data_IF_114302252105
#
_entry.id   IF_114302252105
#
_cell.length_a   1.000
_cell.length_b   1.000
_cell.length_c   1.000
_cell.angle_alpha   90.00
_cell.angle_beta   90.00
_cell.angle_gamma   90.00
#
_symmetry.space_group_name_H-M   'P 1'
#
loop_
_entity.id
_entity.type
_entity.pdbx_description
1 polymer ?
#
# COMPACT_ATOMS: atom_id res chain seq x y z
N UNK A 1 56.27 7.19 3.99
CA UNK A 1 56.47 6.30 3.29
C UNK A 1 55.00 5.93 2.82
N UNK A 2 54.10 5.80 1.61
CA UNK A 2 53.01 5.69 1.27
C UNK A 2 53.38 3.80 0.83
N UNK A 3 52.58 3.34 1.25
CA UNK A 3 51.67 1.75 1.01
C UNK A 3 50.75 1.16 1.78
N UNK A 4 49.05 1.08 1.71
CA UNK A 4 48.67 0.64 0.46
C UNK A 4 48.03 -0.46 0.84
N UNK A 5 46.65 -0.73 1.19
CA UNK A 5 46.01 -1.52 1.44
C UNK A 5 44.32 -1.11 0.84
N UNK A 6 44.18 -0.92 -0.71
CA UNK A 6 42.97 -1.23 -1.30
C UNK A 6 42.37 -2.52 -0.93
N UNK A 7 40.95 -2.48 -1.15
CA UNK A 7 40.13 -3.56 -1.38
C UNK A 7 39.76 -4.35 0.17
N UNK A 8 38.21 -4.27 0.27
CA UNK A 8 37.05 -4.48 -0.91
C UNK A 8 35.62 -3.98 -0.13
N UNK A 9 35.72 -3.26 -1.11
CA UNK A 9 33.91 -2.87 -0.78
C UNK A 9 33.38 -4.11 -1.54
N UNK A 10 32.43 -5.30 -1.04
CA UNK A 10 31.93 -6.34 -1.65
C UNK A 10 30.51 -5.82 -2.80
N UNK A 11 30.95 -5.94 -3.65
CA UNK A 11 30.29 -5.92 -5.16
C UNK A 11 28.99 -6.74 -5.28
N UNK A 12 28.86 -7.46 -4.24
CA UNK A 12 27.99 -8.82 -3.62
C UNK A 12 26.56 -8.49 -3.08
N UNK A 13 26.44 -6.84 -2.87
CA UNK A 13 24.93 -6.50 -1.97
C UNK A 13 24.53 -5.73 -3.58
N UNK A 14 24.81 -6.02 -4.66
CA UNK A 14 23.52 -5.90 -5.93
C UNK A 14 22.25 -6.81 -5.93
N UNK A 15 21.45 -6.15 -5.35
CA UNK A 15 20.03 -6.54 -5.32
C UNK A 15 19.92 -7.11 -6.67
N UNK A 16 20.28 -7.68 -7.39
CA UNK A 16 19.93 -8.27 -8.82
C UNK A 16 18.57 -9.40 -8.46
N UNK A 17 17.45 -8.70 -8.22
CA UNK A 17 16.14 -9.45 -8.29
C UNK A 17 16.37 -10.35 -9.37
N UNK A 18 16.29 -11.75 -9.53
CA UNK A 18 16.15 -12.41 -10.71
C UNK A 18 14.25 -11.99 -11.36
N UNK A 19 14.32 -11.66 -11.83
CA UNK A 19 12.98 -11.16 -13.15
C UNK A 19 12.52 -12.54 -12.70
N UNK A 20 11.18 -13.14 -12.46
CA UNK A 20 10.48 -14.44 -13.01
C UNK A 20 9.92 -14.25 -14.49
N UNK A 21 11.06 -15.24 -14.72
CA UNK A 21 10.82 -15.17 -16.48
C UNK A 21 9.64 -16.25 -16.51
N UNK A 22 8.46 -15.56 -16.58
CA UNK A 22 6.97 -16.90 -16.86
C UNK A 22 5.91 -16.07 -17.13
N UNK A 23 5.61 -15.95 -18.71
CA UNK A 23 4.85 -15.77 -18.80
C UNK A 23 3.41 -16.42 -18.26
N UNK A 24 3.09 -16.10 -17.36
CA UNK A 24 1.54 -16.42 -16.34
C UNK A 24 0.22 -16.87 -17.01
N UNK A 25 0.23 -17.73 -17.77
CA UNK A 25 -0.86 -18.13 -18.50
C UNK A 25 -1.59 -18.32 -17.14
N UNK A 26 -2.84 -17.36 -17.01
CA UNK A 26 -3.92 -17.50 -16.35
C UNK A 26 -4.65 -18.66 -16.62
N UNK A 27 -4.78 -19.48 -16.04
CA UNK A 27 -5.95 -20.35 -15.73
C UNK A 27 -6.33 -20.96 -14.52
N UNK A 28 -6.85 -20.36 -13.62
CA UNK A 28 -6.71 -20.78 -12.04
C UNK A 28 -7.67 -21.74 -11.94
N UNK A 29 -7.86 -23.29 -11.38
CA UNK A 29 -8.53 -24.19 -10.55
C UNK A 29 -9.48 -23.53 -10.09
N UNK A 30 -10.57 -23.82 -10.73
CA UNK A 30 -11.20 -23.22 -9.60
C UNK A 30 -11.53 -23.96 -7.96
N UNK A 31 -11.71 -22.67 -7.05
CA UNK A 31 -12.28 -23.42 -5.43
C UNK A 31 -13.15 -24.90 -5.42
N UNK A 32 -12.63 -25.22 -4.46
CA UNK A 32 -13.86 -27.10 -4.38
C UNK A 32 -14.69 -26.76 -4.25
N UNK A 33 -16.24 -27.05 -4.58
CA UNK A 33 -17.75 -26.89 -3.77
C UNK A 33 -17.10 -28.25 -2.34
N UNK A 34 -17.68 -27.55 -0.80
CA UNK A 34 -17.37 -28.36 -0.28
C UNK A 34 -18.25 -30.17 -0.13
N UNK A 35 -17.34 -30.81 -0.08
CA UNK A 35 -18.41 -32.24 -0.18
C UNK A 35 -17.43 -33.75 -1.23
N UNK A 36 -16.93 -32.70 -2.22
CA UNK A 36 -16.60 -33.85 -3.45
C UNK A 36 -14.86 -34.35 -3.55
N UNK A 37 -14.64 -35.15 -3.68
CA UNK A 37 -13.62 -35.75 -3.61
C UNK A 37 -13.48 -35.81 -5.40
N UNK A 38 -13.05 -34.74 -6.13
CA UNK A 38 -12.82 -34.48 -7.06
C UNK A 38 -11.35 -34.65 -7.95
N UNK A 39 -11.34 -35.05 -8.95
CA UNK A 39 -9.68 -35.11 -10.14
C UNK A 39 -9.79 -33.86 -10.23
N UNK A 40 -8.19 -32.77 -10.33
CA UNK A 40 -7.75 -32.27 -10.97
C UNK A 40 -8.55 -32.05 -12.47
N UNK A 41 -9.17 -31.36 -12.86
CA UNK A 41 -9.84 -30.75 -14.34
C UNK A 41 -8.44 -30.36 -15.22
N UNK A 42 -7.23 -29.90 -14.86
CA UNK A 42 -6.06 -29.56 -15.85
C UNK A 42 -5.39 -31.11 -16.08
N UNK A 43 -4.86 -31.55 -14.70
CA UNK A 43 -3.76 -32.61 -14.50
C UNK A 43 -4.52 -34.14 -14.25
N UNK A 44 -5.63 -34.17 -14.22
CA UNK A 44 -6.90 -35.55 -13.67
C UNK A 44 -6.02 -36.13 -12.64
N UNK A 45 -5.16 -35.56 -11.66
CA UNK A 45 -4.62 -36.12 -10.83
C UNK A 45 -5.55 -36.35 -9.48
N UNK A 46 -5.32 -36.86 -8.41
CA UNK A 46 -6.31 -36.30 -6.85
C UNK A 46 -5.80 -34.93 -6.65
N UNK A 47 -6.69 -34.30 -6.13
CA UNK A 47 -6.18 -32.81 -5.59
C UNK A 47 -5.32 -32.92 -4.39
N UNK A 48 -5.15 -34.26 -3.61
CA UNK A 48 -4.21 -34.20 -2.99
C UNK A 48 -2.51 -34.25 -3.60
N UNK A 49 -2.63 -35.09 -4.36
CA UNK A 49 -1.12 -35.20 -5.33
C UNK A 49 -0.94 -34.36 -6.62
N UNK A 50 -1.56 -32.89 -6.37
CA UNK A 50 -2.01 -32.27 -7.60
C UNK A 50 -0.23 -31.68 -7.73
N UNK A 51 0.04 -31.41 -8.82
CA UNK A 51 1.39 -30.28 -8.86
C UNK A 51 1.06 -29.09 -9.47
N UNK A 52 -0.25 -29.32 -10.29
CA UNK A 52 -1.08 -28.49 -11.10
C UNK A 52 -1.78 -27.06 -10.48
N UNK A 53 -0.74 -26.06 -9.62
CA UNK A 53 -1.74 -25.17 -9.28
C UNK A 53 -0.44 -24.52 -8.10
N UNK A 54 -0.73 -23.10 -7.51
CA UNK A 54 -0.29 -22.54 -6.35
C UNK A 54 -0.24 -23.51 -5.25
N UNK A 55 0.80 -23.81 -4.67
CA UNK A 55 1.10 -24.32 -3.55
C UNK A 55 0.08 -24.01 -2.05
N UNK A 56 -0.51 -25.15 -1.47
CA UNK A 56 -1.99 -25.34 -0.80
C UNK A 56 -1.30 -25.29 0.61
N UNK A 57 -0.02 -25.64 1.01
CA UNK A 57 0.29 -26.34 1.76
C UNK A 57 1.91 -24.85 2.19
N UNK A 58 1.69 -24.20 3.47
CA UNK A 58 2.17 -23.66 4.56
C UNK A 58 3.76 -23.75 4.77
N UNK A 59 4.93 -24.19 3.99
CA UNK A 59 6.09 -24.63 4.12
C UNK A 59 6.86 -23.51 4.96
N UNK A 60 7.84 -23.66 5.90
CA UNK A 60 8.87 -22.59 6.24
C UNK A 60 9.98 -21.85 5.69
N UNK A 61 9.91 -22.48 4.25
CA UNK A 61 10.34 -21.65 3.02
C UNK A 61 9.71 -20.94 2.53
N UNK A 62 8.20 -20.72 2.52
CA UNK A 62 7.32 -19.93 2.07
C UNK A 62 7.19 -18.80 3.33
N UNK A 63 7.50 -19.39 4.97
CA UNK A 63 7.13 -18.85 5.77
C UNK A 63 8.62 -17.34 5.71
N UNK A 64 9.72 -17.76 5.59
CA UNK A 64 11.37 -17.32 5.53
C UNK A 64 11.26 -16.42 4.53
N UNK A 65 10.44 -16.65 2.78
CA UNK A 65 10.42 -16.08 1.66
C UNK A 65 9.17 -14.33 2.36
N UNK A 66 8.34 -14.58 2.71
CA UNK A 66 7.14 -13.96 3.47
C UNK A 66 7.56 -12.53 4.02
N UNK A 67 8.49 -13.21 5.49
CA UNK A 67 9.75 -12.28 6.30
C UNK A 67 10.33 -11.29 5.31
N UNK A 68 10.97 -11.82 4.69
CA UNK A 68 11.86 -11.30 3.60
C UNK A 68 11.13 -9.76 2.73
N UNK A 69 10.14 -10.42 2.34
CA UNK A 69 9.03 -9.73 1.35
C UNK A 69 8.64 -8.48 2.28
N UNK A 70 8.08 -8.95 3.62
CA UNK A 70 7.58 -8.10 4.91
C UNK A 70 8.59 -6.54 5.58
N UNK A 71 10.15 -7.49 5.50
CA UNK A 71 11.28 -6.72 6.20
C UNK A 71 11.48 -5.72 5.09
N UNK A 72 11.23 -5.59 3.45
CA UNK A 72 11.19 -4.66 2.47
C UNK A 72 9.97 -3.65 2.47
N UNK A 73 9.18 -4.23 3.38
CA UNK A 73 7.53 -3.22 3.48
C UNK A 73 6.94 -3.61 2.17
N UNK A 74 6.37 -4.65 1.84
CA UNK A 74 5.55 -5.06 0.79
C UNK A 74 3.93 -5.57 1.40
N UNK A 75 3.24 -5.12 0.95
CA UNK A 75 1.89 -5.26 1.16
C UNK A 75 1.69 -6.49 1.31
N UNK A 76 0.41 -7.40 1.45
CA UNK A 76 0.17 -8.52 2.01
C UNK A 76 0.22 -9.39 0.50
N UNK A 77 -0.89 -8.57 -0.41
CA UNK A 77 -0.96 -9.19 -1.93
C UNK A 77 0.32 -9.72 -2.72
N UNK A 78 1.73 -8.44 -2.63
CA UNK A 78 3.17 -8.68 -3.19
C UNK A 78 3.76 -9.82 -2.36
N UNK A 79 4.00 -9.68 -1.11
CA UNK A 79 4.14 -10.98 -0.51
C UNK A 79 3.88 -12.20 -0.38
N UNK A 80 2.12 -12.05 -0.90
CA UNK A 80 1.93 -13.34 -1.27
C UNK A 80 1.92 -13.24 -3.18
N UNK A 81 2.32 -12.77 -3.44
CA UNK A 81 2.83 -12.84 -4.98
C UNK A 81 4.51 -13.14 -4.70
N UNK A 82 4.95 -13.17 -4.18
CA UNK A 82 6.74 -13.81 -4.00
C UNK A 82 6.91 -14.63 -3.87
N UNK A 83 6.13 -15.53 -2.08
CA UNK A 83 6.07 -16.04 -1.82
C UNK A 83 5.45 -17.60 -2.60
N UNK A 84 4.74 -17.26 -4.23
CA UNK A 84 3.57 -18.08 -4.56
C UNK A 84 2.52 -18.83 -4.06
N UNK A 85 2.37 -17.63 -2.75
CA UNK A 85 0.69 -18.32 -1.95
C UNK A 85 -0.41 -17.48 -2.29
N UNK A 86 -1.63 -18.25 -2.09
CA UNK A 86 -2.71 -17.58 -2.28
C UNK A 86 -3.03 -16.65 -0.91
N UNK A 87 -3.58 -15.32 -1.39
CA UNK A 87 -4.02 -14.42 0.15
C UNK A 87 -5.06 -15.05 0.81
N UNK A 88 -5.74 -16.06 0.49
CA UNK A 88 -6.50 -16.81 1.45
C UNK A 88 -5.59 -17.56 2.03
N UNK A 89 -4.93 -18.71 1.07
CA UNK A 89 -4.22 -19.34 2.39
C UNK A 89 -3.64 -18.80 3.21
N UNK A 90 -2.74 -17.31 3.13
CA UNK A 90 -1.68 -16.72 3.75
C UNK A 90 -3.03 -16.25 5.42
N UNK A 91 -4.34 -16.17 5.41
CA UNK A 91 -5.19 -16.05 6.33
C UNK A 91 -6.02 -16.56 6.74
N UNK A 92 -5.77 -18.09 6.39
CA UNK A 92 -6.03 -19.21 6.90
C UNK A 92 -5.05 -19.31 8.13
N UNK A 93 -3.49 -19.46 7.60
CA UNK A 93 -2.56 -20.08 8.57
C UNK A 93 -2.39 -18.56 9.61
N UNK A 94 -2.24 -17.71 9.26
CA UNK A 94 -2.43 -16.08 9.72
C UNK A 94 -3.45 -15.13 10.22
N UNK A 95 -4.54 -15.47 10.63
CA UNK A 95 -5.55 -14.59 10.93
C UNK A 95 -5.50 -13.77 11.79
N UNK A 96 -5.98 -12.43 11.77
CA UNK A 96 -6.10 -11.34 12.36
C UNK A 96 -5.86 -11.64 13.77
N UNK A 97 -4.87 -11.01 14.83
CA UNK A 97 -4.60 -11.36 16.06
C UNK A 97 -4.02 -12.42 16.44
N UNK A 98 -3.72 -13.25 15.36
CA UNK A 98 -2.33 -14.37 15.68
C UNK A 98 -1.05 -14.22 15.83
N UNK A 99 -0.13 -15.14 16.74
CA UNK A 99 1.31 -14.49 17.17
C UNK A 99 1.79 -14.10 15.58
N UNK A 100 1.56 -15.08 14.54
CA UNK A 100 2.07 -14.78 13.21
C UNK A 100 1.99 -13.36 12.56
N UNK A 101 0.82 -12.80 12.67
CA UNK A 101 0.35 -11.64 12.00
C UNK A 101 0.79 -10.25 12.78
N UNK A 102 0.90 -10.38 14.49
CA UNK A 102 1.53 -9.73 14.74
C UNK A 102 3.12 -9.82 14.62
N UNK A 103 3.98 -10.58 14.07
CA UNK A 103 5.72 -11.00 13.87
C UNK A 103 5.79 -10.47 12.69
N UNK A 104 4.43 -10.07 11.45
CA UNK A 104 4.65 -9.70 10.30
C UNK A 104 4.71 -8.34 10.04
N UNK A 105 3.12 -7.61 11.19
CA UNK A 105 2.99 -6.57 11.25
C UNK A 105 4.73 -5.85 11.75
N UNK A 106 5.04 -6.45 12.87
CA UNK A 106 6.27 -5.75 13.25
C UNK A 106 7.40 -5.60 12.14
N UNK A 107 7.29 -6.89 11.18
CA UNK A 107 8.52 -6.72 10.09
C UNK A 107 8.43 -5.24 8.96
N UNK A 108 6.87 -4.94 8.86
CA UNK A 108 6.74 -4.08 8.20
C UNK A 108 6.71 -2.62 8.67
N UNK A 109 7.23 -2.28 9.85
CA UNK A 109 7.75 -1.37 10.81
C UNK A 109 8.91 -1.14 10.43
N UNK A 110 9.75 -2.51 10.48
CA UNK A 110 11.50 -1.84 9.87
C UNK A 110 11.58 -1.11 8.88
N UNK A 111 11.37 -0.80 7.68
CA UNK A 111 11.40 -0.04 6.95
C UNK A 111 11.20 1.31 7.47
N UNK A 112 10.08 1.24 7.75
CA UNK A 112 9.88 2.97 8.66
C UNK A 112 10.62 3.37 9.68
N UNK A 113 11.05 2.32 10.35
CA UNK A 113 12.15 2.38 11.88
C UNK A 113 13.49 2.88 10.99
N UNK A 114 13.79 2.41 10.14
CA UNK A 114 15.21 2.66 9.13
C UNK A 114 14.89 3.77 8.76
N UNK A 115 13.88 4.50 7.99
CA UNK A 115 13.92 5.85 7.56
C UNK A 115 14.21 6.69 8.32
N UNK A 116 13.32 6.69 9.24
CA UNK A 116 13.40 7.70 10.80
C UNK A 116 14.93 7.60 11.03
N UNK A 117 15.70 6.66 11.10
CA UNK A 117 17.08 6.62 12.14
C UNK A 117 17.82 7.15 10.79
N UNK A 118 17.35 6.94 9.43
CA UNK A 118 17.92 7.77 8.08
C UNK A 118 18.36 9.19 8.31
N UNK A 119 17.02 9.42 8.82
CA UNK A 119 16.55 11.51 9.09
C UNK A 119 17.52 11.53 10.28
N UNK A 120 17.44 10.79 11.00
CA UNK A 120 18.17 11.51 12.10
C UNK A 120 19.71 11.25 12.35
N UNK A 121 20.44 11.04 11.02
CA UNK A 121 21.83 10.36 11.37
C UNK A 121 22.12 11.58 10.47
N UNK A 122 20.97 11.74 9.30
CA UNK A 122 21.57 12.98 8.08
C UNK A 122 20.86 14.60 8.92
N UNK A 123 20.93 14.50 10.04
CA UNK A 123 20.21 16.05 10.70
C UNK A 123 21.31 17.03 10.59
N UNK A 124 22.88 16.64 10.47
CA UNK A 124 23.99 17.48 10.04
C UNK A 124 23.45 18.76 9.07
N UNK A 125 22.63 17.75 8.08
CA UNK A 125 22.65 18.87 7.02
C UNK A 125 21.56 19.69 7.22
N UNK A 126 21.53 21.08 6.78
CA UNK A 126 20.63 22.46 7.36
C UNK A 126 19.13 21.76 6.99
N UNK A 127 19.30 21.60 5.57
CA UNK A 127 17.73 21.39 4.60
C UNK A 127 16.95 20.20 5.35
N UNK A 128 17.86 19.10 5.59
CA UNK A 128 17.41 18.07 6.29
C UNK A 128 16.43 18.56 7.91
N UNK A 129 17.65 18.92 8.83
CA UNK A 129 16.91 19.31 9.81
C UNK A 129 15.68 20.57 9.33
N UNK A 130 16.38 21.13 8.85
CA UNK A 130 14.73 22.56 8.19
C UNK A 130 14.07 21.37 8.17
N UNK A 131 13.82 20.83 7.45
CA UNK A 131 12.63 19.27 6.69
C UNK A 131 12.39 18.86 7.26
N UNK A 132 12.94 18.31 8.73
CA UNK A 132 12.36 17.54 10.19
C UNK A 132 11.76 18.42 11.26
N UNK A 133 11.93 19.60 11.30
CA UNK A 133 11.31 20.21 12.23
C UNK A 133 10.21 20.92 11.27
N UNK A 134 9.77 21.07 10.41
CA UNK A 134 8.66 21.66 9.63
C UNK A 134 7.45 19.82 9.65
N UNK A 135 7.78 18.90 10.12
CA UNK A 135 6.84 17.55 9.78
C UNK A 135 7.01 17.16 11.26
N UNK A 136 7.73 17.99 12.56
CA UNK A 136 7.90 17.38 13.43
C UNK A 136 6.63 18.41 14.08
N UNK A 137 6.89 20.35 14.20
CA UNK A 137 6.26 20.90 14.48
C UNK A 137 5.81 21.84 13.79
N UNK A 138 4.90 21.22 13.12
CA UNK A 138 4.33 22.31 12.14
C UNK A 138 3.46 22.82 12.73
N UNK A 139 3.07 22.98 14.02
CA UNK A 139 2.49 24.32 14.65
C UNK A 139 3.32 25.90 14.28
N UNK A 140 4.80 25.25 14.47
CA UNK A 140 5.32 26.51 14.66
C UNK A 140 6.82 26.44 13.35
N UNK A 141 6.08 26.09 12.79
CA UNK A 141 7.59 26.10 11.54
C UNK A 141 7.28 25.81 10.50
N UNK A 142 5.37 25.57 10.14
CA UNK A 142 5.06 25.40 8.63
C UNK A 142 4.75 26.85 7.97
N UNK A 143 4.77 27.20 6.66
CA UNK A 143 4.22 28.33 6.30
C UNK A 143 3.31 28.83 6.37
N UNK A 144 2.68 29.75 7.20
CA UNK A 144 1.38 30.24 7.51
C UNK A 144 0.90 30.72 5.78
N UNK A 145 -0.22 30.06 5.07
CA UNK A 145 -0.70 30.76 3.87
C UNK A 145 -1.75 31.63 4.42
N UNK A 146 -1.66 33.11 4.44
CA UNK A 146 -2.83 33.35 4.78
C UNK A 146 -3.51 33.77 3.24
N UNK A 147 -4.85 33.30 3.55
CA UNK A 147 -5.64 33.16 2.39
C UNK A 147 -6.82 34.40 2.41
N UNK A 148 -6.47 35.63 2.03
CA UNK A 148 -7.07 36.68 1.50
C UNK A 148 -8.25 36.56 0.65
N UNK A 149 -9.48 35.80 0.95
CA UNK A 149 -10.57 35.29 0.66
C UNK A 149 -11.58 36.62 0.59
N UNK A 150 -11.63 37.41 -0.70
CA UNK A 150 -12.35 38.62 -0.87
C UNK A 150 -13.81 37.55 -0.98
N UNK A 151 -15.06 37.95 0.02
CA UNK A 151 -16.12 37.08 0.05
C UNK A 151 -17.06 38.31 -0.72
N UNK A 152 -17.22 38.58 -2.01
CA UNK A 152 -17.97 39.35 -2.82
C UNK A 152 -18.97 38.38 -2.87
N UNK A 153 -20.10 38.34 -1.67
CA UNK A 153 -21.16 37.88 -1.97
C UNK A 153 -21.88 39.04 -2.35
N UNK A 154 -22.59 38.61 -3.97
CA UNK A 154 -23.14 39.36 -4.73
C UNK A 154 -24.53 39.30 -3.87
N UNK A 155 -24.48 40.25 -3.26
CA UNK A 155 -26.09 40.75 -2.40
C UNK A 155 -26.62 41.49 -3.70
N UNK A 156 -27.49 40.48 -4.15
CA UNK A 156 -28.58 41.46 -5.64
C UNK A 156 -29.70 42.12 -4.81
N UNK A 157 -29.26 43.90 -5.25
CA UNK A 157 -30.34 44.71 -4.76
C UNK A 157 -31.87 44.38 -4.55
N UNK A 158 -31.90 44.06 -3.17
CA UNK A 158 -33.44 44.23 -2.86
C UNK A 158 -34.62 44.79 -3.42
N UNK A 159 -34.18 45.89 -4.80
CA UNK A 159 -35.21 46.45 -5.66
C UNK A 159 -35.23 45.32 -6.85
N UNK A 160 -33.95 44.48 -7.11
CA UNK A 160 -34.28 43.00 -8.26
C UNK A 160 -35.29 42.60 -7.24
N UNK A 161 -35.42 41.73 -6.31
CA UNK A 161 -35.85 40.33 -6.23
C UNK A 161 -37.90 41.28 -5.81
N UNK A 162 -37.88 42.22 -5.36
CA UNK A 162 -39.09 43.05 -5.35
C UNK A 162 -39.74 43.07 -6.97
N UNK A 163 -39.16 43.65 -7.51
CA UNK A 163 -39.62 43.60 -9.14
C UNK A 163 -40.38 42.17 -9.60
N UNK A 164 -39.28 41.35 -9.05
CA UNK A 164 -39.84 39.31 -9.58
C UNK A 164 -40.64 39.07 -9.23
N UNK A 165 -41.26 39.91 -7.77
CA UNK A 165 -42.75 39.45 -7.18
C UNK A 165 -43.42 40.06 -7.87
N UNK A 166 -43.71 41.18 -7.73
CA UNK A 166 -44.60 42.07 -8.50
C UNK A 166 -44.71 41.13 -10.34
N UNK A 167 -44.18 41.33 -10.62
CA UNK A 167 -44.14 40.35 -11.99
C UNK A 167 -45.14 39.03 -11.57
N UNK A 168 -44.75 38.31 -10.94
CA UNK A 168 -45.16 37.03 -10.76
C UNK A 168 -46.93 37.09 -10.07
N UNK A 169 -47.05 38.36 -9.53
CA UNK A 169 -48.66 38.25 -8.90
C UNK A 169 -49.36 38.72 -10.01
N UNK A 170 -49.43 39.57 -11.18
CA UNK A 170 -49.74 39.97 -12.35
C UNK A 170 -50.12 38.42 -12.96
N UNK A 171 -48.88 37.85 -13.77
CA UNK A 171 -49.20 36.38 -14.09
C UNK A 171 -50.31 35.08 -13.54
N UNK A 172 -50.63 35.23 -12.15
CA UNK A 172 -51.75 34.87 -11.24
C UNK A 172 -52.80 35.23 -11.48
N UNK A 173 -53.01 36.63 -12.02
CA UNK A 173 -54.35 37.29 -11.77
C UNK A 173 -55.09 36.80 -13.50
N UNK A 174 -54.30 36.28 -14.50
CA UNK A 174 -54.77 36.46 -15.51
C UNK A 174 -54.90 34.95 -16.55
N UNK A 175 -55.37 34.27 -15.79
CA UNK A 175 -55.87 32.78 -16.05
C UNK A 175 -57.14 32.56 -15.12
N UNK A 176 -58.10 33.55 -15.73
CA UNK A 176 -59.66 32.73 -15.55
C UNK A 176 -60.50 33.39 -17.08
#
# INVERSE_FOLDING_TARGET
MSTGIKKLINKKDAVIMPTPAGTFSRKGCAPPNKGKKMKCGRCRKWKKDCDCGRPLVFTDDVKKKLEQAFAIGCNVSEACLYADISVGLFYNHAPKGSLLFDEFQRLRDRPILKARATVVANLTDPETAKWYLKNKRNNEFNEKVINEGEQTVLFEPIQIVRAKIEVKKQKKGKSK
#
